data_IF_068485125373
#
_entry.id   IF_068485125373
#
_cell.length_a   1.000
_cell.length_b   1.000
_cell.length_c   1.000
_cell.angle_alpha   90.00
_cell.angle_beta   90.00
_cell.angle_gamma   90.00
#
_symmetry.space_group_name_H-M   'P 1'
#
loop_
_entity.id
_entity.type
_entity.pdbx_description
1 polymer ?
#
# COMPACT_ATOMS: atom_id res chain seq x y z
N UNK A 1 9.71 -21.07 7.38
CA UNK A 1 9.16 -20.09 6.80
C UNK A 1 8.07 -19.89 6.48
N UNK A 2 6.71 -18.98 7.27
CA UNK A 2 5.23 -19.60 7.09
C UNK A 2 5.11 -17.94 6.56
N UNK A 3 4.32 -18.50 5.39
CA UNK A 3 3.60 -17.56 4.38
C UNK A 3 2.09 -17.24 4.92
N UNK A 4 1.80 -15.89 5.34
CA UNK A 4 0.29 -15.59 5.64
C UNK A 4 -0.20 -15.31 4.15
N UNK A 5 -0.83 -16.28 3.51
CA UNK A 5 -1.30 -16.47 1.75
C UNK A 5 -2.86 -15.41 2.21
N UNK A 6 -2.54 -14.11 1.63
CA UNK A 6 -3.51 -13.16 1.57
C UNK A 6 -4.37 -13.29 0.55
N UNK A 7 -5.30 -13.65 0.23
CA UNK A 7 -6.00 -13.63 -0.83
C UNK A 7 -6.84 -12.63 -1.74
N UNK A 8 -6.21 -12.31 -2.66
CA UNK A 8 -7.14 -11.01 -3.22
C UNK A 8 -6.59 -11.29 -4.96
N UNK A 9 -7.90 -10.79 -5.68
CA UNK A 9 -7.28 -10.37 -7.24
C UNK A 9 -6.27 -9.52 -7.64
N UNK A 10 -5.45 -10.19 -8.19
CA UNK A 10 -4.51 -9.24 -9.83
C UNK A 10 -2.80 -10.14 -9.50
N UNK A 11 -2.16 -9.26 -10.13
CA UNK A 11 -0.51 -10.04 -10.46
C UNK A 11 0.24 -9.44 -9.12
N UNK A 12 1.51 -9.86 -9.46
CA UNK A 12 2.96 -9.99 -8.18
C UNK A 12 3.86 -9.30 -8.78
N UNK A 13 3.90 -8.09 -8.64
CA UNK A 13 4.86 -7.13 -8.66
C UNK A 13 6.25 -7.12 -7.87
N UNK A 14 5.37 -6.79 -6.40
CA UNK A 14 6.37 -6.68 -5.04
C UNK A 14 6.36 -7.67 -4.63
N UNK A 15 7.41 -7.93 -4.14
CA UNK A 15 7.76 -9.08 -2.54
C UNK A 15 8.25 -8.31 -1.67
N UNK A 16 7.35 -8.59 -0.42
CA UNK A 16 8.53 -7.61 0.72
C UNK A 16 8.53 -8.62 2.01
N UNK A 17 9.53 -8.48 2.65
CA UNK A 17 9.52 -9.09 3.88
C UNK A 17 9.67 -8.52 5.40
N UNK A 18 9.57 -9.23 6.67
CA UNK A 18 9.95 -8.33 7.62
C UNK A 18 9.94 -9.72 8.75
N UNK A 19 10.74 -9.18 9.76
CA UNK A 19 10.47 -10.04 11.17
C UNK A 19 9.57 -9.53 11.69
N UNK A 20 8.59 -10.96 12.38
CA UNK A 20 7.83 -10.90 13.07
C UNK A 20 7.92 -12.05 14.19
N UNK A 21 8.06 -11.47 15.89
CA UNK A 21 8.51 -12.58 16.64
C UNK A 21 9.49 -13.13 16.20
N UNK A 22 10.70 -12.80 15.85
CA UNK A 22 11.68 -13.43 15.47
C UNK A 22 11.34 -14.70 14.30
N UNK A 23 10.49 -14.38 13.77
CA UNK A 23 9.63 -15.35 12.31
C UNK A 23 9.80 -14.54 11.43
N UNK A 24 10.49 -14.98 10.57
CA UNK A 24 10.86 -14.40 8.74
C UNK A 24 9.50 -14.54 7.88
N UNK A 25 8.76 -13.04 7.79
CA UNK A 25 7.55 -13.12 7.04
C UNK A 25 7.76 -12.51 5.64
N UNK A 26 7.32 -13.55 4.49
CA UNK A 26 7.19 -12.30 3.58
C UNK A 26 5.80 -12.35 3.26
N UNK A 27 5.52 -11.09 2.63
CA UNK A 27 3.97 -11.20 1.90
C UNK A 27 4.82 -10.81 0.28
N UNK A 28 3.44 -12.40 -0.12
CA UNK A 28 3.79 -12.12 -1.68
C UNK A 28 2.19 -12.79 -2.14
N UNK A 29 2.20 -12.50 -3.20
CA UNK A 29 0.51 -12.29 -3.93
C UNK A 29 0.91 -13.78 -4.90
N UNK A 30 -0.30 -13.95 -5.38
CA UNK A 30 -0.40 -15.25 -6.12
C UNK A 30 -1.77 -15.46 -6.74
N UNK A 31 -1.89 -15.59 -8.15
CA UNK A 31 -3.49 -15.71 -9.00
C UNK A 31 -4.02 -17.39 -9.20
N UNK A 32 -5.10 -16.87 -9.18
CA UNK A 32 -6.06 -17.95 -9.83
C UNK A 32 -6.51 -16.72 -10.63
N UNK A 33 -6.22 -16.39 -11.88
CA UNK A 33 -6.79 -15.86 -13.33
C UNK A 33 -6.90 -14.72 -13.70
N UNK A 34 -6.24 -14.50 -15.27
CA UNK A 34 -6.61 -13.95 -16.02
C UNK A 34 -6.32 -12.56 -16.38
N UNK A 35 -5.49 -11.53 -15.99
CA UNK A 35 -5.63 -10.81 -16.45
C UNK A 35 -4.14 -10.23 -16.75
N UNK A 36 -3.50 -9.78 -17.28
CA UNK A 36 -2.35 -9.03 -17.68
C UNK A 36 -2.12 -7.26 -17.37
N UNK A 37 -2.36 -6.98 -16.46
CA UNK A 37 -1.83 -5.49 -16.40
C UNK A 37 -1.31 -5.57 -14.73
N UNK A 38 -0.48 -4.45 -14.93
CA UNK A 38 0.93 -3.79 -13.94
C UNK A 38 -0.21 -3.44 -13.21
N UNK A 39 0.12 -3.57 -11.45
CA UNK A 39 0.47 -2.40 -10.37
C UNK A 39 -0.57 -2.76 -9.44
N UNK A 40 0.89 -3.37 -7.85
CA UNK A 40 0.71 -3.78 -6.83
C UNK A 40 1.45 -3.48 -5.25
N UNK A 41 1.01 -2.16 -4.94
CA UNK A 41 1.49 -1.34 -4.51
C UNK A 41 1.04 -1.94 -2.48
N UNK A 42 2.63 -2.21 -1.98
CA UNK A 42 2.44 -2.98 -0.38
C UNK A 42 3.72 -1.97 -0.03
N UNK A 43 3.47 -1.91 1.55
CA UNK A 43 4.46 -1.54 2.55
C UNK A 43 4.54 -1.69 3.89
N UNK A 44 5.25 -2.78 4.36
CA UNK A 44 5.84 -3.00 5.93
C UNK A 44 5.99 -1.90 6.26
N UNK A 45 5.25 -1.50 7.93
CA UNK A 45 5.31 -0.76 8.72
C UNK A 45 6.54 -0.77 9.63
N UNK A 46 7.71 0.12 8.93
CA UNK A 46 9.28 0.06 9.61
C UNK A 46 8.80 0.63 11.27
N UNK A 47 7.50 1.78 11.81
CA UNK A 47 6.95 1.52 13.01
C UNK A 47 6.57 0.43 13.82
N UNK A 48 5.36 -0.10 13.57
CA UNK A 48 5.03 -1.04 14.45
C UNK A 48 4.95 -2.62 13.58
N UNK A 49 5.45 -3.74 14.27
CA UNK A 49 5.44 -4.68 13.92
C UNK A 49 4.80 -5.78 13.26
N UNK A 50 4.29 -6.05 11.59
CA UNK A 50 3.26 -6.89 11.39
C UNK A 50 2.34 -6.02 10.77
N UNK A 51 2.48 -4.31 10.63
CA UNK A 51 1.51 -3.51 10.16
C UNK A 51 2.08 -3.66 8.72
N UNK A 52 0.77 -3.93 7.70
CA UNK A 52 1.00 -3.83 6.53
C UNK A 52 0.00 -3.17 5.46
N UNK A 53 0.35 -2.20 4.18
CA UNK A 53 -1.02 -1.56 3.46
C UNK A 53 -1.32 -2.73 2.19
N UNK A 54 -2.15 -2.56 1.67
CA UNK A 54 -1.89 -3.47 0.54
C UNK A 54 -2.74 -2.29 -0.66
N UNK A 55 -2.41 -2.31 -2.16
CA UNK A 55 -3.81 -1.82 -2.72
C UNK A 55 -3.74 -2.74 -3.66
N UNK A 56 -5.37 -2.11 -4.39
CA UNK A 56 -5.58 -3.12 -5.43
C UNK A 56 -5.88 -2.18 -6.65
N UNK A 57 -5.99 -3.24 -7.71
CA UNK A 57 -6.17 -2.77 -9.35
C UNK A 57 -8.29 -2.35 -9.07
N UNK A 58 -8.77 -1.87 -8.13
CA UNK A 58 -10.39 -1.63 -8.54
C UNK A 58 -10.22 -0.49 -7.28
N UNK A 59 -8.77 0.38 -6.95
CA UNK A 59 -8.86 1.68 -6.24
C UNK A 59 -8.50 1.53 -4.77
N UNK A 60 -8.71 0.95 -4.24
CA UNK A 60 -9.18 0.29 -2.71
C UNK A 60 -7.58 0.21 -2.07
N UNK A 61 -7.38 0.42 -0.79
CA UNK A 61 -6.36 0.33 0.10
C UNK A 61 -7.11 -0.79 1.20
N UNK A 62 -6.06 -1.74 1.46
CA UNK A 62 -6.26 -2.94 2.75
C UNK A 62 -4.88 -2.56 3.97
N UNK A 63 -5.58 -2.71 5.18
CA UNK A 63 -5.14 -2.51 6.22
C UNK A 63 -4.82 -4.15 6.42
N UNK A 64 -3.82 -4.32 7.38
CA UNK A 64 -3.57 -5.38 7.97
C UNK A 64 -2.66 -5.12 9.12
N UNK A 65 -3.19 -5.91 10.32
CA UNK A 65 -2.46 -5.92 11.32
C UNK A 65 -2.38 -7.25 11.48
N UNK A 66 -1.63 -7.26 13.12
CA UNK A 66 -1.08 -9.28 12.82
C UNK A 66 -2.47 -9.47 14.32
N UNK A 67 -3.14 -10.40 14.44
CA UNK A 67 -3.87 -10.96 15.41
C UNK A 67 -3.45 -12.43 15.84
N UNK A 68 -3.88 -12.74 17.38
CA UNK A 68 -3.78 -13.87 18.26
C UNK A 68 -3.57 -14.97 16.90
N UNK A 69 -2.70 -16.14 17.10
CA UNK A 69 -3.00 -17.23 16.97
C UNK A 69 -1.74 -17.25 15.14
N UNK A 70 -1.37 -16.48 15.01
CA UNK A 70 -1.04 -16.28 13.82
C UNK A 70 -1.70 -15.75 12.70
N UNK A 71 -2.81 -15.15 13.35
CA UNK A 71 -3.91 -14.87 12.16
C UNK A 71 -3.62 -12.97 11.68
N UNK A 72 -4.42 -12.67 10.98
CA UNK A 72 -4.44 -11.70 10.71
C UNK A 72 -5.83 -10.74 10.47
N UNK A 73 -5.90 -9.70 11.12
CA UNK A 73 -7.01 -8.79 11.07
C UNK A 73 -6.76 -7.92 9.98
N UNK A 74 -7.98 -7.78 8.90
CA UNK A 74 -8.39 -7.05 7.44
C UNK A 74 -9.44 -6.00 8.12
N UNK A 75 -9.14 -4.91 7.59
CA UNK A 75 -10.33 -3.91 7.94
C UNK A 75 -11.38 -4.06 6.83
N UNK A 76 -12.37 -4.65 6.85
CA UNK A 76 -13.70 -5.02 5.95
C UNK A 76 -13.97 -3.71 5.07
N UNK A 77 -13.81 -2.70 5.88
CA UNK A 77 -13.99 -1.44 4.99
C UNK A 77 -12.60 -0.91 4.40
N UNK A 78 -12.01 -0.76 3.12
CA UNK A 78 -10.73 -0.10 2.30
C UNK A 78 -11.33 1.41 2.78
N UNK A 79 -9.53 1.77 2.87
CA UNK A 79 -9.32 3.65 2.28
C UNK A 79 -9.66 3.67 0.94
N UNK A 80 -11.06 4.78 0.80
CA UNK A 80 -11.64 5.19 -0.45
C UNK A 80 -11.03 6.17 -0.65
N UNK A 81 -10.36 6.36 -2.13
CA UNK A 81 -10.01 7.63 -2.43
C UNK A 81 -9.70 7.90 -4.07
N UNK A 82 -8.87 7.07 -4.07
CA UNK A 82 -8.56 6.74 -5.17
C UNK A 82 -9.51 6.69 -6.33
N UNK A 83 -9.58 6.54 -7.83
CA UNK A 83 -10.38 6.69 -9.09
C UNK A 83 -10.25 5.16 -10.05
N UNK A 84 -8.76 4.92 -9.71
CA UNK A 84 -8.33 4.56 -10.21
C UNK A 84 -7.01 2.85 -9.63
N UNK A 85 -6.41 1.97 -10.09
CA UNK A 85 -5.48 1.16 -9.88
C UNK A 85 -4.15 2.02 -9.08
N UNK A 86 -3.92 1.02 -7.50
CA UNK A 86 -3.06 1.79 -6.89
C UNK A 86 -1.97 1.27 -6.44
N UNK A 87 -0.50 1.49 -7.39
CA UNK A 87 0.42 1.34 -8.51
C UNK A 87 1.16 1.63 -7.31
N UNK A 88 1.31 2.01 -6.05
CA UNK A 88 2.96 2.58 -5.08
C UNK A 88 2.04 2.66 -3.48
N UNK A 89 2.20 2.41 -2.38
CA UNK A 89 2.20 2.57 -1.54
C UNK A 89 3.29 2.15 -0.54
N UNK A 90 3.60 3.68 0.69
CA UNK A 90 4.69 3.52 0.99
C UNK A 90 4.52 3.98 2.41
N UNK A 91 4.54 3.72 3.97
CA UNK A 91 3.54 4.09 5.07
C UNK A 91 4.84 4.67 5.33
N UNK A 92 4.77 5.47 6.65
CA UNK A 92 5.28 6.45 6.94
C UNK A 92 6.53 5.78 7.82
N UNK A 93 7.84 6.20 7.40
CA UNK A 93 8.78 6.09 8.97
C UNK A 93 8.90 6.77 9.92
N UNK A 94 8.25 7.93 9.99
CA UNK A 94 8.05 8.53 11.61
C UNK A 94 6.75 8.58 11.99
N UNK A 95 5.31 8.44 11.04
CA UNK A 95 4.13 8.30 11.88
C UNK A 95 3.13 7.32 11.38
N UNK A 96 2.95 6.12 12.92
CA UNK A 96 2.33 4.63 12.55
C UNK A 96 1.23 5.16 11.83
N UNK A 97 0.45 5.90 11.74
CA UNK A 97 -0.72 6.33 11.15
C UNK A 97 -0.98 6.92 10.03
N UNK A 98 0.02 7.21 9.63
CA UNK A 98 -0.13 8.02 8.18
C UNK A 98 0.81 7.33 6.74
N UNK A 99 0.37 7.00 5.71
CA UNK A 99 0.66 6.38 4.74
C UNK A 99 0.46 8.05 3.34
N UNK A 100 1.24 7.06 2.17
CA UNK A 100 1.52 7.53 0.62
C UNK A 100 0.94 6.85 -0.01
N UNK A 101 0.06 7.13 -1.20
CA UNK A 101 0.05 6.21 -1.97
C UNK A 101 -0.20 6.94 -3.42
N UNK A 102 0.14 6.31 -4.39
CA UNK A 102 0.01 7.01 -6.26
C UNK A 102 -1.12 5.92 -6.95
N UNK A 103 -1.28 6.38 -7.92
CA UNK A 103 -2.40 5.48 -9.19
C UNK A 103 -2.43 6.24 -10.45
N UNK A 104 -2.71 5.22 -11.24
CA UNK A 104 -3.03 5.17 -12.84
C UNK A 104 -4.19 6.64 -12.85
N UNK A 105 -5.06 7.42 -11.57
CA UNK A 105 -5.81 7.96 -11.55
C UNK A 105 -4.81 9.52 -11.65
N UNK A 106 -3.30 9.14 -11.73
CA UNK A 106 -2.29 10.61 -12.23
C UNK A 106 -2.31 11.09 -10.48
N UNK A 107 -2.91 10.67 -9.45
CA UNK A 107 -3.02 11.31 -8.48
C UNK A 107 -1.72 10.58 -7.23
N UNK A 108 -1.01 11.83 -6.83
CA UNK A 108 -0.69 11.36 -5.28
C UNK A 108 -1.90 11.72 -4.02
N UNK A 109 -1.90 10.62 -2.80
CA UNK A 109 -2.68 10.75 -1.81
C UNK A 109 -1.97 10.70 -0.63
N UNK A 110 -2.36 11.37 0.42
CA UNK A 110 -1.32 10.76 1.85
C UNK A 110 -2.66 10.95 2.88
N UNK A 111 -2.58 9.64 3.55
CA UNK A 111 -3.67 9.18 4.07
C UNK A 111 -3.33 9.11 5.75
N UNK A 112 -4.48 9.60 6.45
CA UNK A 112 -4.21 9.37 8.23
C UNK A 112 -5.16 7.78 8.66
N UNK A 113 -5.05 7.03 9.13
CA UNK A 113 -5.93 5.87 9.17
C UNK A 113 -6.25 6.12 10.66
N UNK A 114 -6.08 7.22 11.41
CA UNK A 114 -7.03 7.21 12.74
C UNK A 114 -8.45 7.59 12.11
N UNK A 115 -8.52 8.22 11.33
CA UNK A 115 -9.89 8.70 10.53
C UNK A 115 -10.78 7.38 9.87
N UNK A 116 -11.99 7.39 9.76
CA UNK A 116 -13.04 6.63 9.27
C UNK A 116 -11.89 6.27 7.67
N UNK A 117 -12.24 4.98 7.33
CA UNK A 117 -11.64 4.47 5.74
C UNK A 117 -12.00 5.50 4.50
N UNK A 118 -13.70 6.26 5.06
CA UNK A 118 -14.01 7.00 3.43
C UNK A 118 -13.85 8.69 3.82
N UNK A 119 -13.40 9.06 4.91
CA UNK A 119 -12.06 10.31 5.52
C UNK A 119 -11.04 10.30 5.44
N UNK A 120 -10.28 8.89 5.32
CA UNK A 120 -9.14 8.61 6.06
C UNK A 120 -8.06 9.87 4.70
N UNK A 121 -8.25 10.32 3.49
CA UNK A 121 -7.61 10.86 2.61
C UNK A 121 -7.66 12.22 3.01
N UNK A 122 -6.26 12.83 3.67
CA UNK A 122 -6.34 14.19 4.45
C UNK A 122 -5.53 14.93 3.23
N UNK A 123 -4.96 14.88 2.25
CA UNK A 123 -4.07 15.26 1.30
C UNK A 123 -4.43 14.53 -0.14
N UNK A 124 -4.82 15.56 -1.01
CA UNK A 124 -4.37 15.11 -2.94
C UNK A 124 -3.93 15.40 -3.46
N UNK A 125 -2.80 15.48 -4.28
CA UNK A 125 -2.85 16.26 -5.32
C UNK A 125 -3.31 15.49 -6.68
N UNK A 126 -4.59 15.70 -7.38
CA UNK A 126 -5.26 14.74 -8.07
C UNK A 126 -4.30 15.38 -10.09
N UNK A 127 -3.30 16.03 -9.68
CA UNK A 127 -2.80 16.03 -11.12
C UNK A 127 -1.17 16.13 -10.55
N UNK A 128 -1.02 15.03 -10.12
CA UNK A 128 0.86 15.02 -9.54
C UNK A 128 1.32 14.88 -10.92
N UNK A 129 1.15 14.55 -12.17
CA UNK A 129 1.65 13.83 -12.54
C UNK A 129 0.76 14.13 -14.33
N UNK A 130 1.12 14.30 -15.57
CA UNK A 130 0.44 14.15 -16.72
C UNK A 130 -0.07 12.47 -17.42
N UNK A 131 0.67 11.31 -16.64
CA UNK A 131 0.53 9.86 -16.53
C UNK A 131 0.54 9.96 -15.47
N UNK A 132 0.47 8.22 -15.37
CA UNK A 132 0.29 7.28 -14.37
C UNK A 132 1.25 7.40 -13.32
N UNK A 133 0.87 7.46 -12.35
CA UNK A 133 2.16 7.59 -11.47
C UNK A 133 2.38 5.82 -10.82
N UNK A 134 3.14 5.48 -11.20
CA UNK A 134 3.81 4.14 -10.60
C UNK A 134 4.78 3.76 -9.29
N UNK A 135 5.57 4.92 -8.78
CA UNK A 135 6.14 4.65 -8.28
C UNK A 135 6.16 5.83 -7.20
N UNK A 136 5.79 5.54 -6.12
CA UNK A 136 6.44 7.12 -4.98
C UNK A 136 7.45 6.68 -4.05
N UNK A 137 8.21 7.32 -3.33
CA UNK A 137 9.71 7.39 -2.05
C UNK A 137 9.66 8.28 -1.63
N UNK A 138 9.40 7.64 -0.01
CA UNK A 138 9.23 8.77 0.71
C UNK A 138 11.04 8.87 1.31
N UNK A 139 11.37 10.26 1.07
CA UNK A 139 12.62 10.37 1.68
C UNK A 139 12.79 9.93 3.59
N UNK A 140 13.72 8.72 3.64
CA UNK A 140 13.65 8.11 5.01
C UNK A 140 15.02 9.11 5.94
N UNK A 141 15.75 10.21 5.41
CA UNK A 141 16.27 11.37 6.41
C UNK A 141 15.11 12.83 6.46
N UNK A 142 14.38 13.39 5.41
CA UNK A 142 13.73 13.95 5.47
C UNK A 142 12.49 13.30 4.79
N UNK A 143 11.23 12.74 6.31
CA UNK A 143 10.60 12.36 6.19
C UNK A 143 8.90 12.94 5.93
N UNK A 144 9.52 14.45 5.29
CA UNK A 144 7.96 15.05 5.34
C UNK A 144 8.19 15.22 3.78
N UNK A 145 9.38 14.77 3.10
CA UNK A 145 9.25 14.68 1.40
C UNK A 145 9.31 13.37 0.59
N UNK A 146 7.91 13.55 0.05
CA UNK A 146 7.96 12.33 -0.66
C UNK A 146 8.03 12.65 -2.28
N UNK A 147 9.13 11.88 -3.12
CA UNK A 147 9.24 12.05 -4.72
C UNK A 147 8.48 11.02 -5.25
N UNK A 148 7.90 10.96 -6.35
CA UNK A 148 7.54 10.20 -7.43
C UNK A 148 8.02 10.27 -8.72
N UNK A 149 6.91 8.77 -9.58
CA UNK A 149 8.20 8.86 -10.96
C UNK A 149 7.00 8.29 -12.00
N UNK A 150 6.87 8.59 -13.09
CA UNK A 150 6.04 8.12 -14.22
C UNK A 150 7.31 7.74 -15.01
N UNK A 151 6.22 6.35 -15.75
CA UNK A 151 7.21 6.08 -17.24
C UNK A 151 6.64 7.44 -18.35
N UNK A 152 7.86 7.84 -18.88
CA UNK A 152 7.38 8.57 -20.12
C UNK A 152 7.64 7.32 -21.44
N UNK A 153 6.68 7.63 -22.38
CA UNK A 153 6.83 6.50 -23.41
C UNK A 153 7.98 7.10 -24.37
#
# INVERSE_FOLDING_TARGET
MSCALIKHQGCVDRIRCTKLNNTDVAASWSELGGHQEEGFGMDWSSIAPGFLVTGDCRRNLHIWRPAEGGKWNVNQMPLIGHTDSVEDIQLSPNEESVLASCSVDKSIRIWDIRAPPSKACMLSNDRAHESDVNIINWNRKEPFIVRSKFNAT
#
